data_IF_185203518143
#
_entry.id   IF_185203518143
#
_cell.length_a   1.000
_cell.length_b   1.000
_cell.length_c   1.000
_cell.angle_alpha   90.00
_cell.angle_beta   90.00
_cell.angle_gamma   90.00
#
_symmetry.space_group_name_H-M   'P 1'
#
loop_
_entity.id
_entity.type
_entity.pdbx_description
1 polymer ?
#
# COMPACT_ATOMS: atom_id res chain seq x y z
N UNK A 1 -8.40 -28.71 57.54
CA UNK A 1 -9.42 -29.75 57.48
C UNK A 1 -8.51 -30.10 55.99
N UNK A 2 -8.36 -31.86 55.70
CA UNK A 2 -7.36 -32.19 54.89
C UNK A 2 -7.73 -32.18 53.85
N UNK A 3 -6.32 -32.26 52.75
CA UNK A 3 -5.99 -33.34 52.03
C UNK A 3 -6.67 -34.49 51.17
N UNK A 4 -6.61 -34.99 50.23
CA UNK A 4 -5.11 -35.02 48.88
C UNK A 4 -5.65 -34.73 47.79
N UNK A 5 -4.71 -34.29 46.44
CA UNK A 5 -3.88 -34.78 46.20
C UNK A 5 -3.93 -36.36 45.00
N UNK A 6 -3.26 -36.05 44.00
CA UNK A 6 -3.98 -37.14 43.06
C UNK A 6 -3.50 -36.90 41.43
N UNK A 7 -2.73 -37.87 40.78
CA UNK A 7 -2.26 -37.55 39.07
C UNK A 7 -2.91 -38.37 38.42
N UNK A 8 -2.57 -38.59 36.91
CA UNK A 8 -2.82 -37.75 35.55
C UNK A 8 -3.10 -38.69 34.67
N UNK A 9 -4.49 -38.51 34.43
CA UNK A 9 -4.83 -39.45 32.89
C UNK A 9 -4.00 -39.87 31.81
N UNK A 10 -3.69 -41.07 31.34
CA UNK A 10 -3.23 -40.93 29.87
C UNK A 10 -4.25 -41.06 28.96
N UNK A 11 -3.22 -40.76 27.80
CA UNK A 11 -4.28 -40.95 26.40
C UNK A 11 -4.52 -42.53 25.80
N UNK A 12 -5.91 -42.93 25.57
CA UNK A 12 -6.23 -44.27 24.67
C UNK A 12 -5.81 -44.63 23.38
N UNK A 13 -5.58 -45.34 22.70
CA UNK A 13 -5.05 -45.66 21.32
C UNK A 13 -5.55 -45.97 20.14
N UNK A 14 -4.80 -45.65 19.16
CA UNK A 14 -5.34 -45.30 17.61
C UNK A 14 -6.15 -46.54 17.11
N UNK A 15 -7.52 -46.79 17.34
CA UNK A 15 -8.28 -47.49 16.53
C UNK A 15 -8.65 -47.37 14.78
N UNK A 16 -8.53 -48.06 14.35
CA UNK A 16 -8.63 -48.02 12.84
C UNK A 16 -10.34 -48.04 12.67
N UNK A 17 -10.86 -47.16 11.48
CA UNK A 17 -12.00 -46.86 11.16
C UNK A 17 -12.25 -47.68 9.76
N UNK A 18 -12.90 -48.20 9.27
CA UNK A 18 -13.77 -48.69 8.17
C UNK A 18 -13.75 -48.13 6.75
N UNK A 19 -13.52 -48.28 5.84
CA UNK A 19 -14.02 -47.64 4.19
C UNK A 19 -14.86 -47.45 4.01
N UNK A 20 -15.92 -46.19 4.01
CA UNK A 20 -17.36 -46.25 3.66
C UNK A 20 -17.23 -46.13 2.09
N UNK A 21 -18.02 -46.91 1.24
CA UNK A 21 -18.01 -46.68 -0.17
C UNK A 21 -18.85 -45.05 -0.42
N UNK A 22 -18.72 -44.45 -1.29
CA UNK A 22 -19.44 -43.12 -1.90
C UNK A 22 -20.25 -44.12 -3.16
N UNK A 23 -21.64 -43.54 -3.13
CA UNK A 23 -22.37 -44.56 -4.25
C UNK A 23 -22.24 -42.98 -5.31
N UNK A 24 -22.05 -43.53 -6.72
CA UNK A 24 -21.72 -42.96 -8.07
C UNK A 24 -22.54 -41.86 -8.36
N UNK A 25 -21.87 -40.53 -9.07
CA UNK A 25 -22.52 -39.39 -9.24
C UNK A 25 -23.37 -40.10 -10.71
N UNK A 26 -24.62 -39.86 -11.15
CA UNK A 26 -25.18 -40.22 -12.38
C UNK A 26 -24.92 -38.45 -13.29
N UNK A 27 -24.72 -38.74 -14.87
CA UNK A 27 -24.64 -37.54 -15.44
C UNK A 27 -26.15 -36.56 -15.67
N UNK A 28 -26.18 -35.44 -15.99
CA UNK A 28 -27.39 -34.57 -16.32
C UNK A 28 -27.55 -34.86 -18.11
N UNK A 29 -28.80 -34.89 -18.26
CA UNK A 29 -29.49 -35.28 -19.90
C UNK A 29 -29.85 -33.42 -19.74
N UNK A 30 -29.96 -33.28 -21.24
CA UNK A 30 -30.22 -31.89 -21.81
C UNK A 30 -31.87 -31.90 -21.35
N UNK A 31 -31.92 -30.36 -21.14
CA UNK A 31 -33.09 -29.66 -21.84
C UNK A 31 -34.63 -29.18 -21.06
N UNK A 32 -34.61 -27.93 -21.08
CA UNK A 32 -35.99 -27.59 -20.94
C UNK A 32 -35.65 -25.88 -21.40
N UNK A 33 -36.57 -25.38 -22.50
CA UNK A 33 -36.73 -24.05 -22.59
C UNK A 33 -37.70 -23.11 -21.62
N UNK A 34 -37.09 -21.92 -21.98
CA UNK A 34 -37.68 -20.95 -20.80
C UNK A 34 -37.92 -19.69 -22.03
N UNK A 35 -39.20 -19.13 -22.36
CA UNK A 35 -38.71 -18.24 -23.51
C UNK A 35 -38.94 -16.82 -22.70
N UNK A 36 -38.65 -15.90 -24.02
CA UNK A 36 -39.07 -14.16 -23.66
C UNK A 36 -38.08 -13.31 -23.01
N UNK A 37 -36.85 -13.10 -24.00
CA UNK A 37 -36.60 -11.91 -23.68
C UNK A 37 -36.45 -11.07 -25.16
N UNK A 38 -37.58 -9.53 -25.10
CA UNK A 38 -37.03 -8.60 -26.50
C UNK A 38 -35.62 -8.41 -26.54
N UNK A 39 -35.51 -8.13 -28.04
CA UNK A 39 -34.36 -8.02 -28.74
C UNK A 39 -33.95 -6.32 -28.11
N UNK A 40 -32.87 -5.97 -27.99
CA UNK A 40 -32.28 -4.82 -27.32
C UNK A 40 -32.03 -3.85 -29.17
N UNK A 41 -32.69 -2.23 -28.88
CA UNK A 41 -32.13 -1.75 -30.35
C UNK A 41 -30.77 -1.63 -30.68
N UNK A 42 -30.24 -1.89 -31.83
CA UNK A 42 -29.31 -1.46 -32.43
C UNK A 42 -29.24 0.25 -32.50
N UNK A 43 -27.79 1.04 -32.07
CA UNK A 43 -27.51 2.30 -32.33
C UNK A 43 -26.29 2.52 -33.39
N UNK A 44 -26.85 3.09 -34.79
CA UNK A 44 -26.06 3.38 -35.27
C UNK A 44 -24.52 4.38 -35.07
N UNK A 45 -23.39 4.43 -35.66
CA UNK A 45 -22.15 5.31 -35.03
C UNK A 45 -22.53 6.91 -35.57
N UNK A 46 -22.16 7.81 -34.77
CA UNK A 46 -22.48 9.15 -35.40
C UNK A 46 -21.18 9.19 -36.31
N UNK A 47 -21.74 10.11 -37.32
CA UNK A 47 -20.82 10.29 -37.97
C UNK A 47 -19.88 11.74 -38.00
N UNK A 48 -18.65 11.70 -38.00
CA UNK A 48 -17.61 12.67 -38.16
C UNK A 48 -17.62 13.76 -39.37
N UNK A 49 -17.48 15.03 -38.94
CA UNK A 49 -17.21 16.00 -39.87
C UNK A 49 -16.50 16.23 -40.43
N UNK A 50 -15.84 16.73 -41.74
CA UNK A 50 -14.91 16.98 -42.11
C UNK A 50 -14.08 18.24 -41.87
N UNK A 51 -12.77 17.99 -42.33
CA UNK A 51 -11.69 18.75 -42.12
C UNK A 51 -11.55 19.32 -43.37
N UNK A 52 -11.92 21.00 -43.40
CA UNK A 52 -11.32 21.89 -44.39
C UNK A 52 -10.02 22.17 -44.37
N UNK A 53 -9.78 22.23 -45.46
CA UNK A 53 -7.79 22.48 -45.57
C UNK A 53 -7.65 24.43 -45.71
N UNK A 54 -6.38 24.91 -45.17
CA UNK A 54 -6.12 26.42 -45.73
C UNK A 54 -4.45 25.93 -45.78
N UNK A 55 -4.13 26.57 -46.92
CA UNK A 55 -2.54 25.73 -46.74
C UNK A 55 -1.05 26.72 -46.37
N UNK A 56 -0.10 26.65 -46.72
CA UNK A 56 0.73 27.46 -46.39
C UNK A 56 1.32 28.49 -46.54
N UNK A 57 2.39 29.11 -46.04
CA UNK A 57 3.31 30.59 -46.13
C UNK A 57 4.87 29.90 -46.50
N UNK A 58 5.40 30.85 -47.00
CA UNK A 58 6.86 30.28 -47.26
C UNK A 58 8.23 30.63 -45.99
N UNK A 59 9.10 29.83 -46.78
CA UNK A 59 11.08 29.94 -45.91
C UNK A 59 11.06 31.06 -45.56
N UNK A 60 11.88 31.16 -44.70
CA UNK A 60 13.01 32.31 -45.36
C UNK A 60 14.62 31.34 -44.37
N UNK A 61 15.38 31.70 -45.15
CA UNK A 61 16.94 31.49 -45.08
C UNK A 61 17.68 31.97 -44.20
N UNK A 62 18.90 31.70 -43.27
CA UNK A 62 19.91 31.75 -43.45
C UNK A 62 21.07 30.80 -42.84
N UNK A 63 22.18 30.78 -42.95
CA UNK A 63 23.32 30.15 -43.11
C UNK A 63 24.44 30.72 -41.93
N UNK A 64 24.92 29.10 -41.64
CA UNK A 64 26.59 29.50 -40.64
C UNK A 64 27.54 30.59 -41.03
N UNK A 65 28.99 30.16 -39.89
CA UNK A 65 29.24 28.74 -39.89
C UNK A 65 29.81 28.61 -38.48
N UNK A 66 31.41 27.89 -38.47
CA UNK A 66 31.72 26.67 -37.60
C UNK A 66 33.20 26.92 -36.95
N UNK A 67 33.60 26.84 -35.45
CA UNK A 67 34.62 27.35 -35.30
C UNK A 67 35.49 25.80 -34.64
N UNK A 68 36.59 25.45 -35.32
CA UNK A 68 37.71 24.64 -34.84
C UNK A 68 37.91 23.51 -33.35
N UNK A 69 38.70 22.38 -33.45
CA UNK A 69 39.74 22.28 -32.23
C UNK A 69 41.09 22.52 -32.41
N UNK A 70 41.56 22.55 -31.46
CA UNK A 70 43.40 22.19 -31.33
C UNK A 70 43.56 20.57 -30.94
N UNK A 71 44.53 20.13 -30.81
CA UNK A 71 45.07 19.09 -30.65
C UNK A 71 45.70 18.88 -29.46
N UNK A 72 46.01 17.93 -28.75
CA UNK A 72 47.61 17.03 -28.81
C UNK A 72 48.22 17.24 -27.45
N UNK A 73 48.39 16.14 -26.87
CA UNK A 73 49.69 15.91 -26.12
C UNK A 73 49.68 14.56 -25.68
N UNK A 74 50.87 13.51 -25.71
CA UNK A 74 51.15 12.37 -24.83
C UNK A 74 51.84 12.64 -23.93
N UNK A 75 51.82 11.21 -23.04
CA UNK A 75 52.75 10.77 -21.94
C UNK A 75 52.59 9.64 -21.79
N UNK A 76 53.81 8.85 -21.75
CA UNK A 76 53.87 7.28 -20.95
C UNK A 76 54.68 7.58 -19.44
N UNK A 77 54.92 6.37 -18.80
CA UNK A 77 55.81 5.36 -17.97
C UNK A 77 54.74 5.11 -16.91
N UNK A 78 54.40 3.77 -17.08
CA UNK A 78 55.59 2.58 -16.30
C UNK A 78 56.02 2.51 -15.00
N UNK A 79 55.74 1.39 -14.73
CA UNK A 79 56.26 1.18 -12.74
C UNK A 79 55.54 0.16 -12.33
N UNK A 80 55.93 -1.08 -11.87
CA UNK A 80 55.21 -2.08 -11.35
C UNK A 80 56.35 -2.41 -9.98
N UNK A 81 55.89 -3.34 -9.00
CA UNK A 81 54.53 -3.51 -8.02
C UNK A 81 55.03 -3.64 -6.56
N UNK A 82 53.71 -4.02 -5.22
CA UNK A 82 54.24 -4.57 -4.43
C UNK A 82 53.33 -5.33 -3.39
N UNK A 83 53.22 -6.17 -3.41
CA UNK A 83 52.28 -7.05 -2.15
C UNK A 83 53.18 -7.44 -1.13
N UNK A 84 52.35 -7.15 0.38
CA UNK A 84 52.64 -7.94 1.56
C UNK A 84 51.51 -9.18 1.57
N UNK A 85 51.93 -10.24 1.84
CA UNK A 85 51.34 -11.54 2.45
C UNK A 85 50.12 -11.20 3.51
N UNK A 86 49.08 -12.25 3.98
CA UNK A 86 48.26 -12.02 5.21
C UNK A 86 47.99 -13.47 5.23
N UNK A 87 48.14 -13.44 7.06
CA UNK A 87 47.40 -14.52 8.14
C UNK A 87 45.84 -14.38 7.77
N UNK A 88 45.38 -15.93 8.08
CA UNK A 88 43.99 -15.89 8.46
C UNK A 88 43.36 -16.18 9.82
N UNK A 89 43.09 -14.85 10.16
CA UNK A 89 41.94 -14.85 11.61
C UNK A 89 40.71 -15.20 11.43
N UNK A 90 40.03 -16.44 11.37
CA UNK A 90 38.19 -16.42 11.35
C UNK A 90 37.77 -15.38 11.76
N UNK A 91 37.20 -14.54 10.60
CA UNK A 91 36.25 -13.49 10.87
C UNK A 91 35.18 -13.42 9.98
N UNK A 92 33.87 -12.77 10.43
CA UNK A 92 33.00 -12.37 9.71
C UNK A 92 33.43 -12.19 8.27
N UNK A 93 32.32 -12.94 7.15
CA UNK A 93 32.84 -12.53 5.75
C UNK A 93 32.38 -11.78 5.36
N UNK A 94 33.11 -10.71 5.67
CA UNK A 94 33.05 -9.57 4.45
C UNK A 94 34.13 -8.22 5.36
N UNK A 95 35.23 -8.16 4.17
CA UNK A 95 36.70 -8.04 4.86
C UNK A 95 36.34 -6.42 5.15
N UNK A 96 37.36 -6.03 6.22
CA UNK A 96 37.84 -4.65 6.79
C UNK A 96 38.24 -3.98 5.78
N UNK A 97 37.32 -2.67 5.74
CA UNK A 97 38.33 -1.71 3.93
C UNK A 97 38.72 -1.06 5.64
N UNK A 98 40.15 -0.98 5.52
CA UNK A 98 40.56 0.01 6.36
C UNK A 98 40.74 1.41 5.85
N UNK A 99 40.01 2.86 6.48
CA UNK A 99 39.43 3.71 6.51
C UNK A 99 40.99 4.82 5.86
N UNK A 100 42.11 4.16 6.31
CA UNK A 100 43.34 5.18 5.65
C UNK A 100 43.10 5.24 3.88
N UNK A 101 43.08 4.48 2.88
CA UNK A 101 42.96 4.09 1.90
C UNK A 101 42.14 4.89 0.74
N UNK A 102 40.94 4.91 1.43
CA UNK A 102 40.04 6.03 0.82
C UNK A 102 40.70 7.65 0.42
N UNK A 103 40.91 8.21 1.45
CA UNK A 103 41.52 9.55 2.13
C UNK A 103 42.61 10.18 1.42
N UNK A 104 43.67 8.94 0.86
CA UNK A 104 44.31 9.33 -0.22
C UNK A 104 44.06 9.51 -2.17
N UNK A 105 43.01 8.48 -1.86
CA UNK A 105 43.03 9.00 -3.68
C UNK A 105 41.51 10.27 -4.75
N UNK A 106 41.16 10.82 -3.39
CA UNK A 106 40.47 11.57 -3.70
C UNK A 106 40.84 13.63 -3.44
N UNK A 107 42.30 13.53 -3.03
CA UNK A 107 43.07 14.71 -2.76
C UNK A 107 44.04 14.99 -3.88
N UNK A 108 43.67 14.75 -4.92
CA UNK A 108 44.75 14.80 -5.59
C UNK A 108 44.71 15.59 -7.32
N UNK A 109 43.22 15.83 -7.60
CA UNK A 109 42.86 16.88 -8.71
C UNK A 109 41.39 17.33 -8.26
N UNK A 110 41.98 19.21 -7.88
CA UNK A 110 41.08 20.04 -7.74
C UNK A 110 41.96 21.07 -8.01
N UNK A 111 42.22 22.24 -8.73
CA UNK A 111 42.50 23.85 -8.62
C UNK A 111 42.02 23.90 -7.44
N UNK A 112 43.23 24.85 -6.82
CA UNK A 112 42.67 25.95 -5.48
C UNK A 112 42.51 26.99 -6.10
N UNK A 113 41.08 27.57 -6.46
CA UNK A 113 40.67 28.98 -6.45
C UNK A 113 39.12 28.78 -5.86
N UNK A 114 39.13 30.08 -5.18
CA UNK A 114 37.43 30.89 -4.42
C UNK A 114 36.80 30.07 -3.41
N UNK A 115 38.00 30.01 -2.32
CA UNK A 115 37.29 30.05 -1.06
C UNK A 115 36.99 31.44 -0.29
N UNK A 116 35.46 31.72 -0.60
CA UNK A 116 34.78 32.72 0.35
C UNK A 116 33.36 32.70 -0.06
N UNK A 117 32.49 31.91 0.56
CA UNK A 117 30.81 32.54 1.14
C UNK A 117 30.40 30.87 1.91
N UNK A 118 29.84 31.40 3.06
CA UNK A 118 29.23 30.22 3.69
C UNK A 118 28.35 29.44 4.01
N UNK A 119 27.66 28.79 3.89
CA UNK A 119 27.15 27.33 4.59
C UNK A 119 25.39 28.25 4.49
N UNK A 120 24.24 27.48 3.91
CA UNK A 120 24.08 26.80 4.86
C UNK A 120 23.25 25.34 4.10
N UNK A 121 24.48 24.47 3.73
CA UNK A 121 23.43 22.96 3.05
C UNK A 121 24.42 21.55 3.98
N UNK A 122 24.63 22.03 5.10
CA UNK A 122 25.51 20.78 5.78
C UNK A 122 23.82 20.14 6.59
N UNK A 123 22.78 20.64 6.14
CA UNK A 123 21.00 19.42 6.63
C UNK A 123 21.00 18.30 6.55
N UNK A 124 21.56 18.17 4.76
CA UNK A 124 21.35 16.91 3.94
C UNK A 124 21.74 15.91 3.97
N UNK A 125 22.40 14.82 5.09
CA UNK A 125 23.14 14.04 5.06
C UNK A 125 21.98 12.93 5.37
N UNK A 126 21.14 12.56 4.79
CA UNK A 126 20.01 11.53 5.23
C UNK A 126 20.57 10.08 5.90
N UNK A 127 19.72 9.40 5.97
CA UNK A 127 19.82 8.00 7.12
C UNK A 127 21.09 7.12 6.75
N UNK A 128 20.97 6.72 5.45
CA UNK A 128 21.95 5.44 4.54
C UNK A 128 23.40 5.36 5.45
N UNK A 129 24.01 6.46 5.94
CA UNK A 129 25.52 6.65 6.26
C UNK A 129 25.99 6.13 7.54
N UNK A 130 24.49 5.86 8.30
CA UNK A 130 25.03 6.43 9.94
C UNK A 130 24.55 4.64 10.66
N UNK A 131 24.34 3.73 9.86
CA UNK A 131 24.43 1.93 10.35
C UNK A 131 26.17 1.99 10.20
N UNK A 132 26.82 2.71 9.41
CA UNK A 132 28.68 2.84 9.43
C UNK A 132 29.29 3.31 10.12
N UNK A 133 28.93 4.33 11.26
CA UNK A 133 29.38 4.61 12.56
C UNK A 133 29.63 3.79 13.78
N UNK A 134 28.09 2.97 14.07
CA UNK A 134 28.37 1.97 15.37
C UNK A 134 27.98 2.97 16.61
N UNK A 135 27.01 3.88 16.02
CA UNK A 135 26.76 4.79 17.36
C UNK A 135 25.44 4.35 17.81
N UNK A 136 25.55 3.58 18.93
CA UNK A 136 24.26 2.91 19.43
C UNK A 136 22.97 4.25 19.26
N UNK A 137 23.35 5.41 19.78
CA UNK A 137 21.95 5.86 20.01
C UNK A 137 20.83 6.40 18.79
N UNK A 138 21.35 6.19 17.38
CA UNK A 138 20.15 6.06 17.04
C UNK A 138 19.26 4.79 16.92
N UNK A 139 19.54 4.07 18.18
CA UNK A 139 18.45 3.32 18.40
C UNK A 139 16.88 3.82 19.05
N UNK A 140 17.38 4.79 19.56
CA UNK A 140 16.32 5.85 20.59
C UNK A 140 15.57 6.34 19.46
N UNK A 141 16.13 6.92 18.27
CA UNK A 141 15.54 7.51 17.41
C UNK A 141 14.65 6.40 16.08
N UNK A 142 15.44 5.07 16.43
CA UNK A 142 14.73 4.12 15.63
C UNK A 142 13.25 3.73 16.24
N UNK A 143 13.48 3.71 17.84
CA UNK A 143 12.30 3.27 18.72
C UNK A 143 11.23 4.36 18.22
N UNK A 144 11.88 5.83 18.53
CA UNK A 144 10.53 6.66 18.35
C UNK A 144 10.23 6.60 16.66
N UNK A 145 10.73 6.57 16.03
CA UNK A 145 10.31 6.08 14.71
C UNK A 145 9.24 5.28 14.27
N UNK A 146 10.20 4.06 15.71
CA UNK A 146 8.75 2.85 14.70
C UNK A 146 7.73 2.64 15.81
N UNK A 147 7.67 3.79 17.17
CA UNK A 147 6.47 3.70 17.73
C UNK A 147 5.48 4.93 17.45
N UNK A 148 5.91 5.67 16.61
CA UNK A 148 5.27 6.86 16.10
C UNK A 148 4.39 6.15 14.48
N UNK A 149 5.53 5.15 14.01
CA UNK A 149 4.67 4.03 12.98
C UNK A 149 3.41 3.26 13.53
N UNK A 150 3.80 2.82 14.84
CA UNK A 150 2.84 2.20 15.90
C UNK A 150 1.12 2.59 15.77
N UNK A 151 1.49 3.71 16.14
CA UNK A 151 0.85 4.77 15.81
C UNK A 151 -0.55 5.17 14.91
N UNK A 152 0.41 4.70 13.96
CA UNK A 152 -0.41 5.01 12.93
C UNK A 152 -0.84 3.48 11.54
N UNK A 153 -0.11 2.54 12.00
CA UNK A 153 -0.20 0.92 11.33
C UNK A 153 0.51 -0.02 12.03
N UNK A 154 0.05 -1.24 12.19
CA UNK A 154 0.54 -2.28 12.94
C UNK A 154 1.22 -2.95 11.81
N UNK A 155 1.40 -2.77 10.44
CA UNK A 155 2.28 -3.53 9.46
C UNK A 155 4.03 -3.67 9.90
N UNK A 156 4.40 -2.64 10.76
CA UNK A 156 6.16 -2.16 11.26
C UNK A 156 6.05 -3.33 11.96
N UNK A 157 5.66 -3.79 13.02
CA UNK A 157 5.54 -5.49 13.44
C UNK A 157 6.26 -6.60 12.32
N UNK A 158 5.15 -6.20 11.22
CA UNK A 158 5.43 -7.39 10.41
C UNK A 158 7.03 -7.41 9.65
N UNK A 159 7.04 -5.48 9.52
CA UNK A 159 8.76 -5.79 8.73
C UNK A 159 9.29 -5.93 9.86
N UNK A 160 9.69 -5.76 11.36
CA UNK A 160 10.35 -5.87 12.03
C UNK A 160 10.67 -7.74 12.60
N UNK A 161 9.31 -8.22 12.35
CA UNK A 161 9.27 -9.85 12.35
C UNK A 161 10.00 -10.48 10.91
N UNK A 162 9.89 -9.69 10.32
CA UNK A 162 11.28 -9.96 8.88
C UNK A 162 12.47 -9.34 8.99
N UNK A 163 12.78 -8.35 9.69
CA UNK A 163 14.00 -7.80 9.38
C UNK A 163 14.91 -8.49 10.88
N UNK A 164 14.41 -8.88 11.84
CA UNK A 164 15.09 -9.45 13.10
C UNK A 164 15.73 -10.38 12.78
N UNK A 165 14.72 -11.39 12.13
CA UNK A 165 15.50 -13.15 11.81
C UNK A 165 16.59 -12.95 11.00
N UNK A 166 15.93 -11.95 9.56
CA UNK A 166 17.31 -11.58 8.58
C UNK A 166 18.61 -11.05 9.32
N UNK A 167 18.81 -10.12 10.16
CA UNK A 167 20.00 -9.66 10.77
C UNK A 167 20.69 -10.38 11.62
N UNK A 168 19.70 -11.89 12.42
CA UNK A 168 19.88 -12.55 12.76
C UNK A 168 20.88 -13.64 12.21
N UNK A 169 20.20 -13.95 10.97
CA UNK A 169 20.86 -15.38 10.16
C UNK A 169 22.44 -14.73 9.40
N UNK A 170 21.91 -13.54 8.86
CA UNK A 170 23.34 -12.85 7.84
C UNK A 170 24.01 -11.88 8.52
N UNK A 171 23.58 -10.90 9.69
CA UNK A 171 23.91 -10.01 10.25
C UNK A 171 23.70 -8.85 9.62
N UNK A 172 24.09 -7.87 10.19
CA UNK A 172 25.28 -7.53 11.01
C UNK A 172 25.05 -7.81 12.34
N UNK A 173 24.99 -8.87 13.24
CA UNK A 173 24.41 -9.38 14.51
C UNK A 173 25.51 -7.80 15.40
N UNK A 174 26.24 -7.16 15.23
CA UNK A 174 26.96 -6.42 16.44
C UNK A 174 25.99 -5.02 16.27
N UNK A 175 25.11 -5.13 15.80
CA UNK A 175 24.26 -3.97 15.98
C UNK A 175 23.28 -4.11 17.19
N UNK A 176 23.01 -5.45 17.26
CA UNK A 176 22.15 -6.13 18.39
C UNK A 176 22.90 -6.27 19.84
N UNK A 177 24.08 -5.96 20.16
CA UNK A 177 25.13 -6.49 20.84
C UNK A 177 25.60 -5.25 22.40
N UNK A 178 24.60 -4.18 22.13
CA UNK A 178 24.67 -3.16 22.81
C UNK A 178 23.12 -3.18 23.77
N UNK A 179 23.50 -2.14 25.48
CA UNK A 179 22.12 -1.98 25.10
C UNK A 179 20.97 -1.35 24.89
N UNK A 180 21.75 -0.64 23.99
CA UNK A 180 20.97 0.28 22.85
C UNK A 180 19.83 -0.16 21.69
N UNK A 181 19.73 -1.32 21.43
CA UNK A 181 18.61 -1.64 20.73
C UNK A 181 17.21 -1.79 22.37
N UNK A 182 17.94 -2.68 23.21
CA UNK A 182 16.81 -2.30 24.50
C UNK A 182 16.35 -0.67 24.77
N UNK A 183 16.93 -0.14 24.87
CA UNK A 183 16.44 1.42 25.26
C UNK A 183 15.22 1.89 23.61
N UNK A 184 16.21 1.22 22.49
CA UNK A 184 15.00 1.44 21.44
C UNK A 184 14.08 0.91 21.37
N UNK A 185 13.56 0.00 21.91
CA UNK A 185 12.54 -1.15 22.14
C UNK A 185 11.37 -0.32 22.99
N UNK A 186 12.16 0.28 24.30
CA UNK A 186 11.42 0.58 25.00
C UNK A 186 10.95 1.76 24.80
N UNK A 187 11.54 2.43 24.13
CA UNK A 187 11.10 3.98 23.40
C UNK A 187 10.01 3.42 22.51
N UNK A 188 10.31 2.42 21.56
CA UNK A 188 9.25 2.59 20.61
C UNK A 188 7.67 1.99 21.52
N UNK A 189 7.87 0.86 22.42
CA UNK A 189 7.09 0.31 23.33
C UNK A 189 6.24 1.97 24.34
N UNK A 190 7.17 2.54 24.47
CA UNK A 190 6.15 4.10 25.14
C UNK A 190 5.47 4.90 24.41
N UNK A 191 6.01 5.23 23.50
CA UNK A 191 5.30 5.93 22.26
C UNK A 191 4.57 4.95 22.04
N UNK A 192 4.62 3.94 21.29
CA UNK A 192 3.05 3.20 21.05
C UNK A 192 2.19 2.67 22.06
N UNK A 193 2.31 3.14 23.66
CA UNK A 193 1.76 2.54 24.72
C UNK A 193 0.31 2.94 24.48
N UNK A 194 -0.23 4.16 23.77
CA UNK A 194 -1.54 4.71 23.70
C UNK A 194 -2.61 3.78 22.89
N UNK A 195 -2.05 3.43 21.63
CA UNK A 195 -2.55 2.47 20.66
C UNK A 195 -2.45 1.21 21.30
N UNK A 196 -1.74 0.47 21.85
CA UNK A 196 -1.51 -0.99 22.06
C UNK A 196 -2.36 -1.15 22.89
N UNK A 197 -2.51 -0.53 24.05
CA UNK A 197 -3.42 -0.16 25.23
C UNK A 197 -4.81 0.00 25.06
N UNK A 198 -5.43 1.00 23.60
CA UNK A 198 -7.12 0.86 23.36
C UNK A 198 -6.87 -0.15 22.60
N UNK A 199 -5.94 -1.06 21.52
CA UNK A 199 -5.99 -2.49 20.95
C UNK A 199 -6.59 -3.58 21.74
N UNK A 200 -6.19 -3.58 22.48
CA UNK A 200 -6.06 -4.44 23.58
C UNK A 200 -7.78 -4.41 24.88
N UNK A 201 -7.79 -2.85 24.97
CA UNK A 201 -8.68 -2.98 25.47
C UNK A 201 -10.10 -3.10 24.96
N UNK A 202 -10.07 -3.11 23.51
CA UNK A 202 -11.37 -3.03 22.48
C UNK A 202 -11.21 -4.89 21.94
N UNK A 203 -10.41 -5.56 22.39
CA UNK A 203 -10.52 -7.15 21.98
C UNK A 203 -9.32 -7.23 20.47
N UNK A 204 -8.28 -6.19 19.93
CA UNK A 204 -7.95 -6.03 18.84
C UNK A 204 -8.27 -6.50 17.50
N UNK A 205 -8.96 -5.12 17.39
CA UNK A 205 -9.65 -5.00 16.01
C UNK A 205 -8.80 -5.10 14.75
N UNK A 206 -7.52 -5.07 15.07
CA UNK A 206 -6.69 -4.85 13.91
C UNK A 206 -6.47 -6.65 13.27
N UNK A 207 -6.99 -7.31 14.38
CA UNK A 207 -6.42 -8.92 14.28
C UNK A 207 -8.23 -9.09 13.36
N UNK A 208 -8.88 -8.83 13.71
CA UNK A 208 -10.40 -9.06 13.37
C UNK A 208 -10.24 -8.86 11.87
N UNK A 209 -9.64 -7.14 11.54
CA UNK A 209 -10.08 -7.25 10.26
C UNK A 209 -8.69 -8.21 9.25
N UNK A 210 -7.92 -8.25 9.77
CA UNK A 210 -6.91 -8.80 9.67
C UNK A 210 -6.90 -10.37 9.13
N UNK A 211 -7.83 -11.12 9.86
CA UNK A 211 -8.29 -12.41 9.78
C UNK A 211 -10.01 -12.27 8.70
N UNK A 212 -10.58 -10.78 8.38
CA UNK A 212 -11.72 -11.26 7.91
C UNK A 212 -10.66 -10.70 6.21
N UNK A 213 -9.70 -10.44 5.69
CA UNK A 213 -8.51 -10.02 4.55
C UNK A 213 -8.47 -11.28 4.57
N UNK A 214 -7.90 -12.61 5.31
CA UNK A 214 -7.39 -14.18 4.94
C UNK A 214 -8.68 -14.83 4.27
N UNK A 215 -9.63 -14.73 5.20
CA UNK A 215 -10.66 -15.09 4.61
C UNK A 215 -11.45 -15.29 3.44
N UNK A 216 -12.02 -13.57 3.10
CA UNK A 216 -12.33 -13.32 2.15
C UNK A 216 -11.72 -12.79 0.60
N UNK A 217 -10.52 -12.14 1.32
CA UNK A 217 -9.27 -12.01 -0.26
C UNK A 217 -8.51 -13.10 -0.24
N UNK A 218 -8.17 -13.53 0.73
CA UNK A 218 -6.71 -13.99 0.96
C UNK A 218 -6.24 -15.40 -0.13
N UNK A 219 -7.29 -15.85 -1.02
CA UNK A 219 -6.78 -16.54 -1.79
C UNK A 219 -6.71 -15.75 -3.24
N UNK A 220 -7.30 -15.04 -3.26
CA UNK A 220 -7.09 -13.80 -4.61
C UNK A 220 -5.74 -13.07 -4.28
N UNK A 221 -5.51 -12.85 -2.87
CA UNK A 221 -4.20 -12.36 -2.57
C UNK A 221 -3.00 -12.94 -2.67
N UNK A 222 -3.04 -14.49 -2.21
CA UNK A 222 -2.38 -15.42 -2.79
C UNK A 222 -1.81 -15.14 -4.30
N UNK A 223 -2.69 -15.41 -4.97
CA UNK A 223 -2.47 -15.82 -6.45
C UNK A 223 -2.08 -14.44 -6.94
N UNK A 224 -1.85 -13.31 -6.70
CA UNK A 224 -1.81 -12.14 -6.99
C UNK A 224 -0.71 -11.59 -6.61
N UNK A 225 -0.39 -12.11 -5.78
CA UNK A 225 1.14 -11.61 -4.67
C UNK A 225 2.33 -11.66 -5.75
N UNK A 226 2.66 -12.59 -6.56
CA UNK A 226 3.95 -12.35 -7.03
C UNK A 226 3.50 -11.67 -8.19
N UNK A 227 2.80 -11.50 -8.96
CA UNK A 227 2.36 -10.76 -9.94
C UNK A 227 2.20 -8.93 -9.55
N UNK A 228 1.98 -9.00 -8.51
CA UNK A 228 1.75 -7.39 -7.94
C UNK A 228 3.07 -7.07 -7.48
N UNK A 229 3.89 -7.83 -6.87
CA UNK A 229 5.67 -7.42 -6.96
C UNK A 229 6.40 -7.11 -7.82
N UNK A 230 5.70 -7.64 -8.87
CA UNK A 230 6.50 -7.15 -10.55
C UNK A 230 5.72 -6.09 -10.76
N UNK A 231 4.48 -5.62 -10.48
CA UNK A 231 3.75 -4.66 -11.01
C UNK A 231 3.80 -2.99 -10.00
N UNK A 232 3.68 -3.06 -8.86
CA UNK A 232 3.73 -1.65 -7.82
C UNK A 232 4.64 -1.05 -8.09
N UNK A 233 5.79 -1.68 -8.62
CA UNK A 233 7.22 -0.61 -8.92
C UNK A 233 7.57 -0.30 -10.52
N UNK A 234 6.51 -0.87 -11.04
CA UNK A 234 6.61 -1.41 -12.84
C UNK A 234 7.28 -2.30 -12.70
N UNK A 235 7.01 -3.16 -13.93
CA UNK A 235 7.78 -4.18 -14.56
C UNK A 235 9.09 -3.72 -15.14
N UNK A 236 9.13 -1.95 -15.51
CA UNK A 236 10.51 -1.84 -15.96
C UNK A 236 11.07 -1.33 -14.73
N UNK A 237 10.65 -1.37 -13.69
CA UNK A 237 11.97 -1.37 -12.78
C UNK A 237 12.43 -2.40 -12.12
N UNK A 238 12.19 -4.09 -12.51
CA UNK A 238 12.73 -4.94 -12.05
C UNK A 238 14.26 -5.30 -12.20
N UNK A 239 15.12 -5.03 -13.41
CA UNK A 239 16.53 -4.90 -13.73
C UNK A 239 17.13 -4.09 -12.35
N UNK A 240 16.56 -3.04 -11.72
CA UNK A 240 16.87 -1.80 -10.74
C UNK A 240 17.06 -2.77 -9.60
N UNK A 241 15.44 -3.12 -9.11
CA UNK A 241 15.55 -3.82 -7.85
C UNK A 241 16.12 -5.77 -7.91
N UNK A 242 16.39 -6.01 -9.03
CA UNK A 242 17.36 -7.45 -9.21
C UNK A 242 18.98 -6.80 -8.28
N UNK A 243 19.17 -6.00 -9.43
CA UNK A 243 20.58 -5.04 -9.23
C UNK A 243 20.82 -4.66 -7.79
N UNK A 244 19.42 -4.39 -7.13
CA UNK A 244 19.51 -3.58 -5.57
C UNK A 244 19.82 -5.35 -4.78
N UNK A 245 19.42 -6.40 -5.01
CA UNK A 245 19.61 -7.71 -4.38
C UNK A 245 20.78 -8.19 -4.04
N UNK A 246 21.22 -8.16 -5.55
CA UNK A 246 22.82 -8.79 -6.25
C UNK A 246 23.50 -7.55 -5.50
N UNK A 247 23.94 -6.42 -4.88
CA UNK A 247 24.62 -5.48 -4.52
C UNK A 247 24.55 -5.65 -2.83
N UNK A 248 23.08 -5.72 -2.28
CA UNK A 248 23.28 -6.02 -0.86
C UNK A 248 23.99 -7.25 -0.45
N UNK A 249 23.66 -8.05 -1.08
CA UNK A 249 24.70 -9.67 -1.15
C UNK A 249 25.71 -10.19 -1.62
N UNK A 250 26.61 -8.87 -2.71
CA UNK A 250 27.67 -8.90 -3.15
C UNK A 250 28.52 -7.99 -2.83
N UNK A 251 28.37 -6.95 -2.86
CA UNK A 251 29.39 -5.54 -2.71
C UNK A 251 29.85 -5.25 -1.63
N UNK A 252 31.30 -5.09 -0.97
CA UNK A 252 31.83 -5.21 -0.31
C UNK A 252 31.55 -3.71 0.56
N UNK A 253 31.10 -2.91 -0.23
CA UNK A 253 31.00 -1.50 0.52
C UNK A 253 29.42 -1.30 1.18
N UNK A 254 28.69 -2.44 0.75
CA UNK A 254 27.09 -2.61 1.15
C UNK A 254 26.65 -3.69 1.70
N UNK A 255 27.72 -4.64 2.16
CA UNK A 255 27.05 -6.21 2.41
C UNK A 255 26.83 -5.84 3.97
N UNK A 256 27.26 -5.05 4.58
CA UNK A 256 26.84 -4.94 5.54
C UNK A 256 25.14 -4.65 5.73
N UNK A 257 24.48 -4.36 4.94
CA UNK A 257 23.29 -4.36 4.61
C UNK A 257 22.38 -5.53 4.31
N UNK A 258 22.89 -6.51 3.86
CA UNK A 258 22.70 -7.84 3.30
C UNK A 258 21.17 -8.37 4.38
N UNK A 259 21.04 -8.26 5.22
CA UNK A 259 19.65 -8.40 5.93
C UNK A 259 18.12 -7.84 4.97
N UNK A 260 18.31 -6.83 4.24
CA UNK A 260 17.00 -6.19 3.78
C UNK A 260 16.75 -6.97 2.67
N UNK A 261 18.01 -7.72 1.85
CA UNK A 261 18.21 -8.39 1.11
C UNK A 261 17.57 -9.54 1.23
N UNK A 262 17.57 -10.72 2.68
CA UNK A 262 16.89 -11.68 3.10
C UNK A 262 15.74 -11.14 3.93
N UNK A 263 15.27 -9.90 4.41
CA UNK A 263 14.46 -10.04 4.73
C UNK A 263 12.74 -9.96 3.92
N UNK A 264 13.54 -8.99 3.09
CA UNK A 264 12.76 -9.10 1.44
C UNK A 264 11.39 -10.75 1.39
N UNK A 265 12.35 -11.94 0.91
CA UNK A 265 11.74 -13.05 0.82
C UNK A 265 10.99 -13.73 2.40
N UNK A 266 11.43 -13.42 3.34
CA UNK A 266 10.68 -13.30 4.55
C UNK A 266 9.48 -13.18 4.74
N UNK A 267 9.50 -11.77 4.38
CA UNK A 267 7.91 -11.15 4.18
C UNK A 267 7.35 -11.50 3.35
N UNK A 268 7.61 -11.80 2.18
CA UNK A 268 6.95 -12.58 0.90
C UNK A 268 5.75 -13.70 1.74
N UNK A 269 7.15 -14.60 2.25
CA UNK A 269 6.21 -16.06 2.54
C UNK A 269 5.75 -15.40 3.71
N UNK A 270 5.75 -14.80 4.40
CA UNK A 270 4.71 -14.05 5.74
C UNK A 270 3.38 -13.56 5.28
N UNK A 271 3.22 -12.70 4.74
CA UNK A 271 2.03 -12.08 3.52
C UNK A 271 1.35 -13.19 3.06
N UNK A 272 2.22 -13.85 1.78
CA UNK A 272 1.57 -15.20 1.47
C UNK A 272 0.88 -16.07 2.16
N UNK A 273 1.80 -16.46 3.24
CA UNK A 273 1.12 -17.37 4.44
C UNK A 273 -0.22 -16.89 4.97
N UNK A 274 -0.08 -15.68 5.94
CA UNK A 274 -1.30 -14.62 6.59
C UNK A 274 -2.14 -14.52 5.31
N UNK A 275 -2.45 -14.49 4.28
CA UNK A 275 -3.64 -14.11 3.15
C UNK A 275 -3.07 -12.92 2.92
N UNK A 276 -2.27 -11.75 3.20
CA UNK A 276 -2.61 -10.58 3.92
C UNK A 276 -2.11 -9.97 2.11
N UNK A 277 -2.71 -8.79 2.18
CA UNK A 277 -2.52 -7.54 0.97
C UNK A 277 -1.49 -7.82 -0.01
N UNK A 278 -1.32 -7.70 -1.46
CA UNK A 278 0.49 -7.57 -1.84
C UNK A 278 1.45 -6.58 -1.80
N UNK A 279 0.67 -5.55 -1.02
CA UNK A 279 1.56 -4.12 -0.82
C UNK A 279 2.23 -4.23 0.33
N UNK A 280 1.86 -5.54 1.14
CA UNK A 280 2.46 -5.63 2.75
C UNK A 280 4.13 -5.84 2.68
N UNK A 281 4.62 -6.22 1.60
CA UNK A 281 5.90 -6.16 1.36
C UNK A 281 6.62 -4.86 0.56
N UNK A 282 5.73 -4.16 -0.21
CA UNK A 282 6.69 -3.16 -0.90
C UNK A 282 7.40 -2.24 0.12
N UNK A 283 7.47 -2.05 1.26
CA UNK A 283 8.63 -1.06 1.64
C UNK A 283 10.07 -2.17 1.19
N UNK A 284 9.84 -2.98 2.11
CA UNK A 284 11.19 -3.35 1.39
C UNK A 284 11.90 -3.31 -0.51
N UNK A 285 10.73 -3.99 -1.28
CA UNK A 285 11.15 -3.79 -2.77
C UNK A 285 11.65 -2.37 -2.93
N UNK A 286 11.24 -1.48 -2.50
CA UNK A 286 11.64 0.15 -2.61
C UNK A 286 13.33 0.16 -2.34
N UNK A 287 13.37 -0.48 -0.62
CA UNK A 287 14.71 -0.16 -0.88
C UNK A 287 15.86 -1.60 -1.41
N UNK A 288 15.44 -2.16 -2.19
CA UNK A 288 16.09 -3.18 -2.71
C UNK A 288 16.13 -1.87 -4.70
N UNK A 289 14.82 -1.52 -4.88
CA UNK A 289 14.77 -0.82 -5.90
C UNK A 289 16.05 0.90 -5.21
N UNK A 290 16.05 1.16 -4.24
CA UNK A 290 17.28 2.24 -3.97
C UNK A 290 18.39 2.00 -4.21
N UNK A 291 18.53 0.48 -3.22
CA UNK A 291 20.39 -0.09 -3.42
C UNK A 291 20.75 -0.50 -5.09
N UNK A 292 19.44 -0.66 -5.78
CA UNK A 292 20.01 -1.16 -7.10
C UNK A 292 20.09 0.19 -8.29
N UNK A 293 19.80 1.67 -7.70
CA UNK A 293 19.82 2.95 -8.78
C UNK A 293 21.10 2.65 -8.81
N UNK A 294 22.20 2.93 -7.80
CA UNK A 294 23.67 3.41 -8.26
C UNK A 294 24.53 2.46 -8.91
N UNK A 295 24.41 1.78 -9.29
CA UNK A 295 25.45 0.47 -10.35
C UNK A 295 24.67 0.28 -11.46
N UNK A 296 23.33 0.98 -11.41
CA UNK A 296 22.60 0.90 -12.91
C UNK A 296 22.76 2.23 -13.48
N UNK A 297 23.17 3.31 -12.55
CA UNK A 297 23.36 4.84 -13.17
C UNK A 297 24.57 4.71 -13.33
N UNK A 298 25.81 4.16 -12.49
CA UNK A 298 27.18 4.05 -13.31
C UNK A 298 27.18 3.43 -14.36
N UNK A 299 26.33 2.27 -14.86
CA UNK A 299 26.28 1.27 -15.98
C UNK A 299 26.13 2.18 -17.27
N UNK A 300 24.54 3.45 -16.83
CA UNK A 300 24.53 3.92 -17.55
C UNK A 300 25.25 5.10 -18.30
N UNK A 301 25.97 5.83 -17.31
CA UNK A 301 26.94 6.94 -17.47
C UNK A 301 28.07 6.03 -18.10
N UNK A 302 28.53 5.14 -18.20
CA UNK A 302 29.78 4.94 -19.45
C UNK A 302 29.22 4.26 -20.31
N UNK A 303 27.51 4.34 -20.80
CA UNK A 303 27.40 4.42 -22.45
C UNK A 303 27.74 5.59 -23.10
N UNK A 304 27.74 5.14 -24.34
CA UNK A 304 27.61 6.27 -25.19
C UNK A 304 26.02 7.03 -25.37
N UNK A 305 25.74 8.40 -26.06
CA UNK A 305 24.79 9.15 -25.98
C UNK A 305 23.97 8.50 -26.45
N UNK A 306 23.77 7.84 -27.90
CA UNK A 306 22.52 7.29 -27.77
C UNK A 306 22.05 6.16 -26.60
N UNK A 307 22.85 5.57 -26.02
CA UNK A 307 22.77 4.52 -24.76
C UNK A 307 21.96 5.24 -23.82
N UNK A 308 22.68 6.25 -23.26
CA UNK A 308 22.31 7.25 -22.26
C UNK A 308 20.61 7.86 -22.78
N UNK A 309 20.48 8.54 -23.42
CA UNK A 309 18.96 9.02 -24.32
C UNK A 309 18.32 7.79 -24.79
N UNK A 310 18.48 6.70 -25.20
CA UNK A 310 17.21 5.09 -24.71
C UNK A 310 17.19 4.89 -23.12
N UNK A 311 17.92 4.76 -22.37
CA UNK A 311 17.66 4.46 -20.73
C UNK A 311 16.55 5.50 -20.29
N UNK A 312 17.59 7.06 -20.75
CA UNK A 312 16.34 8.00 -19.89
C UNK A 312 14.68 8.11 -20.81
N UNK A 313 14.71 7.60 -21.98
CA UNK A 313 13.53 7.44 -22.95
C UNK A 313 12.76 6.15 -22.11
N UNK A 314 13.35 5.47 -21.62
CA UNK A 314 12.80 4.21 -20.67
C UNK A 314 12.12 4.64 -19.42
N UNK A 315 12.95 5.29 -18.98
CA UNK A 315 12.81 5.50 -17.69
C UNK A 315 11.45 6.36 -17.65
N UNK A 316 11.60 7.21 -18.84
CA UNK A 316 10.35 8.18 -18.54
C UNK A 316 8.86 7.77 -19.40
N UNK A 317 8.86 6.87 -20.08
CA UNK A 317 8.06 5.63 -20.22
C UNK A 317 7.58 5.03 -19.14
N UNK A 318 8.71 4.02 -18.07
CA UNK A 318 8.13 3.96 -16.68
C UNK A 318 7.57 4.88 -16.07
N UNK A 319 7.75 6.07 -16.33
CA UNK A 319 7.38 7.12 -15.31
C UNK A 319 5.70 7.39 -15.59
N UNK A 320 5.79 7.11 -16.76
CA UNK A 320 4.41 7.75 -17.47
C UNK A 320 3.52 6.80 -17.43
N UNK A 321 3.69 6.14 -17.40
CA UNK A 321 2.85 4.61 -17.00
C UNK A 321 2.63 4.12 -15.54
N UNK A 322 3.44 4.86 -14.70
CA UNK A 322 2.82 4.91 -13.49
C UNK A 322 2.49 6.01 -13.24
N UNK A 323 2.90 6.96 -13.49
CA UNK A 323 1.45 8.42 -13.13
C UNK A 323 0.48 8.24 -13.57
N UNK A 324 0.18 7.35 -14.81
CA UNK A 324 -1.29 7.39 -15.31
C UNK A 324 -2.50 6.16 -14.45
N UNK A 325 -1.34 5.11 -14.19
CA UNK A 325 -1.85 3.79 -12.88
C UNK A 325 -2.01 4.65 -11.38
N UNK A 326 -1.08 5.28 -10.83
CA UNK A 326 -0.95 5.78 -9.68
C UNK A 326 -1.39 7.26 -9.13
N UNK A 327 -1.74 7.64 -10.01
CA UNK A 327 -2.23 9.78 -9.59
C UNK A 327 -3.79 9.78 -9.96
N UNK A 328 -4.25 10.94 -10.08
CA UNK A 328 -5.63 10.93 -10.59
C UNK A 328 -5.12 12.01 -11.47
N UNK A 329 -4.64 11.38 -12.46
CA UNK A 329 -4.48 12.54 -13.70
C UNK A 329 -5.29 11.94 -14.65
N UNK A 330 -6.03 11.05 -14.83
CA UNK A 330 -7.37 10.68 -16.08
C UNK A 330 -8.38 10.98 -15.03
N UNK A 331 -9.29 11.59 -16.08
CA UNK A 331 -10.58 12.05 -16.13
C UNK A 331 -11.18 10.97 -15.52
N UNK A 332 -12.34 11.01 -14.86
CA UNK A 332 -12.95 9.77 -14.31
C UNK A 332 -13.74 8.75 -14.94
N UNK A 333 -14.17 9.35 -16.18
CA UNK A 333 -14.71 8.41 -17.42
C UNK A 333 -13.40 7.30 -17.72
N UNK A 334 -12.44 7.66 -17.90
CA UNK A 334 -10.78 6.76 -18.00
C UNK A 334 -10.78 6.33 -17.09
N UNK A 335 -10.70 6.22 -15.81
CA UNK A 335 -10.41 5.52 -14.44
C UNK A 335 -10.42 4.45 -14.32
N UNK A 336 -11.69 3.61 -15.27
CA UNK A 336 -12.00 2.20 -15.16
C UNK A 336 -11.08 1.26 -16.17
N UNK A 337 -9.93 1.97 -16.68
CA UNK A 337 -8.94 1.31 -17.57
C UNK A 337 -8.18 1.15 -16.87
N UNK A 338 -7.94 1.59 -15.64
CA UNK A 338 -6.77 1.34 -14.33
C UNK A 338 -7.23 0.67 -13.42
N UNK A 339 -8.81 0.69 -12.98
CA UNK A 339 -9.24 0.32 -11.66
C UNK A 339 -9.19 -1.57 -11.49
N UNK A 340 -9.12 -2.01 -12.82
CA UNK A 340 -8.46 -3.48 -12.87
C UNK A 340 -6.98 -3.73 -12.32
N UNK A 341 -6.13 -2.45 -11.63
CA UNK A 341 -4.58 -2.95 -11.43
C UNK A 341 -4.79 -1.91 -10.23
N UNK A 342 -5.35 -1.04 -9.87
CA UNK A 342 -5.42 -0.47 -8.83
C UNK A 342 -7.16 0.29 -8.72
N UNK A 343 -7.93 -0.73 -7.97
CA UNK A 343 -9.29 0.11 -7.75
C UNK A 343 -9.22 1.05 -6.96
N UNK A 344 -8.13 2.06 -6.04
CA UNK A 344 -8.69 2.68 -5.54
C UNK A 344 -8.60 3.98 -6.01
N UNK A 345 -8.21 4.27 -7.12
CA UNK A 345 -8.35 5.23 -8.25
C UNK A 345 -10.27 5.45 -8.41
N UNK A 346 -11.02 4.53 -8.26
CA UNK A 346 -12.72 4.83 -8.59
C UNK A 346 -13.30 4.97 -7.16
N UNK A 347 -12.58 4.84 -5.97
CA UNK A 347 -13.63 4.96 -4.91
C UNK A 347 -13.90 6.00 -4.86
N UNK A 348 -13.53 6.96 -5.00
CA UNK A 348 -13.83 8.71 -4.52
C UNK A 348 -14.47 9.10 -5.67
N UNK A 349 -14.88 8.56 -6.98
CA UNK A 349 -15.75 8.65 -7.74
C UNK A 349 -17.38 8.89 -7.93
N UNK A 350 -18.28 9.93 -7.54
CA UNK A 350 -19.22 9.74 -7.34
C UNK A 350 -19.71 10.17 -5.28
N UNK A 351 -18.78 10.91 -5.28
CA UNK A 351 -18.72 11.15 -3.37
C UNK A 351 -19.76 12.28 -3.66
N UNK A 352 -19.57 13.17 -4.21
CA UNK A 352 -20.39 14.62 -4.07
C UNK A 352 -21.99 13.98 -4.97
N UNK A 353 -22.06 13.60 -5.88
CA UNK A 353 -23.63 12.46 -6.26
C UNK A 353 -24.10 12.09 -5.34
N UNK A 354 -23.16 11.19 -4.41
CA UNK A 354 -23.83 9.99 -3.18
C UNK A 354 -24.38 11.05 -2.23
N UNK A 355 -23.94 12.48 -2.23
CA UNK A 355 -24.47 13.25 -0.99
C UNK A 355 -25.50 13.66 -1.61
N UNK A 356 -25.88 14.43 -2.64
CA UNK A 356 -26.78 15.17 -3.68
C UNK A 356 -27.42 13.85 -3.48
N UNK A 357 -27.96 12.39 -3.56
CA UNK A 357 -29.17 11.22 -4.14
C UNK A 357 -29.31 11.72 -2.22
N UNK A 358 -28.37 11.48 -1.07
CA UNK A 358 -28.44 11.44 0.17
C UNK A 358 -29.59 12.68 0.49
N UNK A 359 -29.29 13.82 0.15
CA UNK A 359 -30.33 14.78 0.01
C UNK A 359 -31.41 14.97 -0.63
N UNK A 360 -31.65 14.57 -1.35
CA UNK A 360 -33.01 14.40 -2.09
C UNK A 360 -33.98 13.18 -1.05
N UNK A 361 -33.30 12.45 -0.85
CA UNK A 361 -34.02 11.19 -0.09
C UNK A 361 -34.48 12.01 1.48
N UNK A 362 -33.18 12.89 1.83
CA UNK A 362 -33.75 13.61 3.09
C UNK A 362 -34.57 14.36 2.98
N UNK A 363 -34.65 14.93 1.90
CA UNK A 363 -35.53 15.69 1.51
C UNK A 363 -37.36 15.31 1.51
N UNK A 364 -37.54 14.17 1.31
CA UNK A 364 -38.38 13.34 1.46
C UNK A 364 -38.60 13.17 2.71
N UNK A 365 -38.34 13.54 3.86
CA UNK A 365 -38.67 13.40 5.29
C UNK A 365 -39.14 14.57 5.80
N UNK A 366 -40.70 14.91 6.15
CA UNK A 366 -41.62 15.75 6.44
C UNK A 366 -40.81 16.51 7.59
N UNK A 367 -40.77 17.58 7.74
CA UNK A 367 -39.86 18.99 7.96
C UNK A 367 -40.01 18.81 9.92
N UNK A 368 -40.91 18.47 10.24
CA UNK A 368 -41.70 17.68 11.75
C UNK A 368 -41.12 17.02 12.13
N UNK A 369 -40.62 15.85 11.25
CA UNK A 369 -40.43 14.59 11.62
C UNK A 369 -38.50 14.39 11.40
N UNK A 370 -38.02 15.25 10.74
CA UNK A 370 -36.44 15.38 10.99
C UNK A 370 -35.23 15.70 11.63
N UNK A 371 -36.06 16.30 12.83
CA UNK A 371 -35.58 16.16 14.38
C UNK A 371 -35.14 15.02 14.54
N UNK A 372 -36.30 14.08 14.53
CA UNK A 372 -36.55 12.46 15.94
C UNK A 372 -35.73 11.69 14.35
N UNK A 373 -34.71 11.98 12.99
CA UNK A 373 -34.57 11.52 11.58
C UNK A 373 -33.23 11.07 11.73
N UNK A 374 -32.75 10.02 11.46
CA UNK A 374 -31.04 9.82 11.39
C UNK A 374 -30.65 9.26 10.02
N UNK A 375 -29.39 9.57 9.63
CA UNK A 375 -28.73 8.83 8.83
C UNK A 375 -28.08 7.89 9.06
N UNK A 376 -27.61 6.96 8.38
CA UNK A 376 -27.22 5.78 8.76
C UNK A 376 -26.72 5.32 7.66
N UNK A 377 -25.30 4.67 7.76
CA UNK A 377 -24.51 4.55 6.58
C UNK A 377 -23.72 2.70 6.92
N UNK A 378 -23.89 2.37 5.94
CA UNK A 378 -23.34 0.69 6.09
C UNK A 378 -21.53 0.59 6.09
N UNK A 379 -21.36 1.55 5.13
CA UNK A 379 -19.78 1.73 5.13
C UNK A 379 -19.50 2.85 5.31
N UNK A 380 -17.96 2.98 5.68
CA UNK A 380 -16.87 4.25 6.00
C UNK A 380 -16.72 5.14 4.89
N UNK A 381 -16.45 4.73 3.67
CA UNK A 381 -16.64 5.43 3.09
C UNK A 381 -17.77 6.54 2.09
N UNK A 382 -19.35 5.58 2.32
CA UNK A 382 -20.75 6.35 2.63
C UNK A 382 -20.71 7.60 3.56
N UNK A 383 -20.27 6.91 5.03
CA UNK A 383 -20.01 7.79 6.20
C UNK A 383 -19.04 9.18 5.80
N UNK A 384 -17.66 8.80 5.13
CA UNK A 384 -16.60 10.22 5.02
C UNK A 384 -17.14 10.56 3.57
N UNK A 385 -18.06 10.35 2.64
CA UNK A 385 -18.62 11.10 1.93
C UNK A 385 -19.81 12.35 2.10
N UNK A 386 -20.74 11.50 3.57
CA UNK A 386 -21.59 12.09 3.90
C UNK A 386 -20.96 13.47 5.12
N UNK A 387 -20.43 12.96 5.77
CA UNK A 387 -19.51 14.19 6.43
C UNK A 387 -19.09 14.71 5.64
N UNK A 388 -18.23 14.76 4.48
CA UNK A 388 -17.32 15.63 3.63
C UNK A 388 -18.25 16.48 2.77
N UNK A 389 -19.13 15.86 2.71
CA UNK A 389 -19.85 16.93 1.51
C UNK A 389 -21.64 16.80 1.87
N UNK A 390 -22.08 16.34 2.72
CA UNK A 390 -23.88 16.73 3.27
C UNK A 390 -23.87 17.83 3.65
N UNK A 391 -22.61 18.35 4.19
CA UNK A 391 -22.89 19.30 5.21
C UNK A 391 -23.62 21.10 4.56
N UNK A 392 -22.71 20.94 2.93
CA UNK A 392 -23.56 21.74 1.60
C UNK A 392 -24.79 22.12 1.78
N UNK A 393 -25.10 20.89 1.46
CA UNK A 393 -26.87 20.29 1.25
C UNK A 393 -27.64 20.20 2.72
N UNK A 394 -27.11 20.81 3.95
CA UNK A 394 -27.77 20.67 5.41
C UNK A 394 -28.42 19.38 5.95
N UNK A 395 -27.47 18.56 5.40
CA UNK A 395 -27.54 17.25 6.22
C UNK A 395 -26.55 17.49 7.32
N UNK A 396 -27.52 16.44 8.43
CA UNK A 396 -27.07 16.13 9.89
C UNK A 396 -25.76 14.55 9.71
N UNK A 397 -24.81 14.66 10.59
CA UNK A 397 -24.04 13.81 10.33
C UNK A 397 -24.15 12.61 10.56
N UNK A 398 -23.74 11.88 9.55
CA UNK A 398 -24.19 10.15 9.59
C UNK A 398 -23.61 9.53 10.46
N UNK A 399 -24.42 8.54 10.75
CA UNK A 399 -23.77 7.18 11.80
C UNK A 399 -23.56 6.01 10.88
N UNK A 400 -22.64 4.94 11.69
CA UNK A 400 -21.93 3.96 10.84
C UNK A 400 -21.95 2.98 11.81
N UNK A 401 -22.22 1.52 11.84
CA UNK A 401 -21.45 0.70 12.70
C UNK A 401 -20.39 0.05 11.77
N UNK A 402 -19.51 0.12 10.92
CA UNK A 402 -18.40 -0.27 10.35
C UNK A 402 -17.18 0.51 10.76
N UNK A 403 -16.56 -0.34 11.06
CA UNK A 403 -15.10 -0.32 11.72
C UNK A 403 -14.78 0.23 12.85
N UNK A 404 -14.37 0.77 13.11
CA UNK A 404 -13.98 2.18 14.10
C UNK A 404 -14.85 3.25 14.09
N UNK A 405 -15.74 3.61 13.14
CA UNK A 405 -17.08 4.33 13.17
C UNK A 405 -18.33 4.19 14.30
N UNK A 406 -17.99 2.44 14.32
CA UNK A 406 -19.08 2.02 15.51
C UNK A 406 -18.38 2.97 17.15
N UNK A 407 -17.19 3.18 17.41
CA UNK A 407 -16.66 3.31 18.69
C UNK A 407 -17.57 4.60 19.25
N UNK A 408 -17.38 5.45 17.52
CA UNK A 408 -18.25 7.02 17.82
C UNK A 408 -19.79 6.64 19.11
N UNK A 409 -20.57 5.68 19.02
CA UNK A 409 -21.48 5.43 19.48
C UNK A 409 -22.89 5.75 18.77
N UNK A 410 -24.19 4.76 19.30
CA UNK A 410 -25.18 5.34 18.16
C UNK A 410 -25.70 6.52 18.53
N UNK A 411 -26.64 7.06 17.31
CA UNK A 411 -27.62 7.73 17.61
C UNK A 411 -28.01 7.91 18.70
N UNK A 412 -29.06 8.79 19.96
CA UNK A 412 -29.47 8.70 20.48
C UNK A 412 -30.85 7.71 21.06
N UNK A 413 -31.66 7.76 21.79
CA UNK A 413 -33.20 6.58 21.75
C UNK A 413 -34.06 7.74 21.18
N UNK A 414 -33.91 8.84 21.80
CA UNK A 414 -34.62 9.82 21.09
C UNK A 414 -34.94 10.14 19.62
N UNK A 415 -33.82 9.65 18.97
CA UNK A 415 -34.18 10.03 17.52
C UNK A 415 -34.70 8.67 16.73
N UNK A 416 -36.26 8.20 17.45
CA UNK A 416 -36.51 6.85 17.17
C UNK A 416 -37.58 7.24 15.57
N UNK A 417 -37.06 8.42 15.37
CA UNK A 417 -37.70 9.13 13.51
C UNK A 417 -37.67 7.80 12.79
N UNK A 418 -38.26 8.92 11.20
CA UNK A 418 -37.37 8.03 9.94
C UNK A 418 -36.28 7.51 10.06
N UNK A 419 -35.70 6.96 9.22
CA UNK A 419 -33.84 6.71 8.92
C UNK A 419 -33.75 6.55 7.25
N UNK A 420 -32.86 7.32 6.90
CA UNK A 420 -32.06 7.26 5.46
C UNK A 420 -31.45 6.65 5.74
N UNK A 421 -30.83 5.14 4.86
CA UNK A 421 -30.02 4.15 4.78
C UNK A 421 -29.27 4.50 3.81
N UNK A 422 -28.23 4.11 3.89
CA UNK A 422 -27.15 4.19 2.58
C UNK A 422 -26.83 2.62 2.77
N UNK A 423 -26.45 2.14 1.57
CA UNK A 423 -25.42 0.51 1.55
C UNK A 423 -25.42 0.68 0.10
N UNK A 424 -24.23 -0.14 0.04
CA UNK A 424 -24.20 -0.74 -1.76
C UNK A 424 -25.24 -2.07 -2.11
N UNK A 425 -25.98 -1.59 -3.35
CA UNK A 425 -26.07 -2.82 -3.88
C UNK A 425 -25.47 -3.84 -3.84
N UNK A 426 -25.86 -5.10 -2.89
CA UNK A 426 -26.16 -6.69 -2.23
C UNK A 426 -25.51 -6.47 -1.06
N UNK A 427 -25.42 -5.18 -0.50
CA UNK A 427 -24.52 -5.34 0.83
C UNK A 427 -25.07 -6.90 2.06
N UNK A 428 -24.83 -7.22 3.07
CA UNK A 428 -25.86 -7.94 4.17
C UNK A 428 -27.36 -7.27 4.57
N UNK A 429 -27.91 -7.92 4.77
CA UNK A 429 -29.29 -7.10 5.13
C UNK A 429 -29.34 -6.74 6.30
N UNK A 430 -29.17 -5.33 6.01
CA UNK A 430 -28.56 -4.16 7.04
C UNK A 430 -30.52 -3.57 7.03
N UNK A 431 -30.79 -3.40 6.08
CA UNK A 431 -32.41 -3.43 6.50
C UNK A 431 -33.15 -4.14 6.84
N UNK A 432 -32.90 -5.45 7.47
CA UNK A 432 -33.72 -5.84 8.57
C UNK A 432 -33.74 -5.61 9.99
N UNK A 433 -32.44 -4.55 10.11
CA UNK A 433 -32.79 -3.60 11.54
C UNK A 433 -33.80 -2.56 11.58
N UNK A 434 -34.12 -2.43 10.31
CA UNK A 434 -35.39 -1.06 10.15
C UNK A 434 -36.50 -1.95 9.63
N UNK A 435 -37.71 -0.73 9.52
CA UNK A 435 -39.11 -0.78 9.62
C UNK A 435 -39.29 -0.25 8.29
N UNK A 436 -40.49 -0.69 7.05
CA UNK A 436 -40.80 -0.20 6.21
C UNK A 436 -40.01 1.11 5.08
N UNK A 437 -38.77 0.16 5.11
CA UNK A 437 -37.81 0.97 3.83
C UNK A 437 -38.04 0.70 2.68
N UNK A 438 -38.06 2.11 1.74
CA UNK A 438 -38.75 1.64 0.65
C UNK A 438 -37.01 2.90 -0.30
N UNK A 439 -36.81 2.37 -1.41
CA UNK A 439 -35.75 3.16 -2.32
C UNK A 439 -36.30 4.64 -2.30
N UNK A 440 -35.80 5.69 -1.96
CA UNK A 440 -35.97 7.42 -2.76
C UNK A 440 -34.97 7.74 -3.17
N UNK A 441 -33.97 7.44 -3.40
CA UNK A 441 -32.82 7.92 -4.17
C UNK A 441 -32.14 6.50 -5.22
N UNK A 442 -31.50 6.35 -5.85
CA UNK A 442 -29.70 5.68 -6.00
C UNK A 442 -29.01 6.90 -6.17
N UNK A 443 -27.55 5.88 -6.30
CA UNK A 443 -26.41 7.00 -6.41
C UNK A 443 -26.07 6.84 -7.62
N UNK A 444 -26.05 7.98 -8.64
CA UNK A 444 -24.75 7.95 -9.84
C UNK A 444 -23.93 9.05 -9.98
N UNK A 445 -23.00 8.29 -10.28
CA UNK A 445 -21.85 8.78 -10.39
C UNK A 445 -21.42 9.73 -11.83
N UNK A 446 -22.34 9.99 -12.61
CA UNK A 446 -22.38 10.55 -13.85
C UNK A 446 -21.39 10.16 -15.00
N UNK A 447 -20.40 8.82 -14.67
CA UNK A 447 -19.61 8.90 -15.38
C UNK A 447 -19.50 7.65 -15.83
N UNK A 448 -20.24 6.31 -15.60
CA UNK A 448 -20.23 5.35 -15.51
C UNK A 448 -19.24 4.50 -14.87
N UNK A 449 -18.35 4.67 -13.72
CA UNK A 449 -17.77 4.39 -13.34
C UNK A 449 -18.07 2.69 -12.50
N UNK A 450 -17.70 2.10 -12.79
CA UNK A 450 -17.73 0.39 -11.78
C UNK A 450 -17.06 0.99 -10.41
N UNK A 451 -17.59 1.12 -9.62
CA UNK A 451 -17.52 1.44 -8.48
C UNK A 451 -18.57 0.67 -6.88
N UNK A 452 -17.88 0.54 -5.83
CA UNK A 452 -19.01 0.16 -5.49
C UNK A 452 -20.00 1.20 -4.60
N UNK A 453 -20.16 2.40 -4.79
CA UNK A 453 -21.58 3.18 -4.91
C UNK A 453 -22.16 3.06 -6.14
N UNK A 454 -21.50 2.69 -6.54
CA UNK A 454 -22.41 3.12 -8.21
C UNK A 454 -23.77 2.45 -8.47
N UNK A 455 -24.82 2.92 -8.62
CA UNK A 455 -26.26 2.34 -8.64
C UNK A 455 -26.66 1.94 -7.30
N UNK A 456 -25.97 2.44 -5.97
CA UNK A 456 -26.48 2.15 -4.79
C UNK A 456 -27.84 3.26 -4.17
N UNK A 457 -28.71 2.20 -3.52
CA UNK A 457 -29.90 2.43 -3.07
C UNK A 457 -29.80 3.45 -1.84
N UNK A 458 -30.45 4.59 -2.00
CA UNK A 458 -30.92 5.22 -0.80
C UNK A 458 -32.75 5.05 -0.34
N UNK A 459 -32.19 4.49 0.90
CA UNK A 459 -33.64 3.98 1.57
C UNK A 459 -34.56 4.72 2.42
N UNK A 460 -35.29 5.47 2.49
CA UNK A 460 -36.05 5.81 3.53
C UNK A 460 -36.84 5.26 4.22
N UNK A 461 -36.71 4.44 5.26
CA UNK A 461 -37.31 3.40 6.47
C UNK A 461 -38.18 4.48 7.33
N UNK A 462 -39.50 3.78 7.74
CA UNK A 462 -40.16 4.46 8.93
C UNK A 462 -39.84 4.45 10.28
N UNK A 463 -38.33 3.90 10.33
CA UNK A 463 -38.07 3.49 12.06
C UNK A 463 -36.69 2.49 12.34
N UNK A 464 -36.47 2.29 13.39
CA UNK A 464 -35.65 1.66 13.87
C UNK A 464 -36.77 0.28 14.32
N UNK A 465 -36.04 -1.12 14.15
CA UNK A 465 -37.08 -2.51 14.92
C UNK A 465 -36.53 -2.29 16.52
N UNK A 466 -35.88 -1.50 16.70
CA UNK A 466 -36.13 -1.57 18.66
C UNK A 466 -35.16 0.08 18.55
N UNK A 467 -34.99 0.23 19.94
CA UNK A 467 -33.95 1.55 20.28
C UNK A 467 -32.56 1.62 19.38
N UNK A 468 -32.11 2.61 19.15
CA UNK A 468 -30.87 2.24 18.99
C UNK A 468 -29.32 1.97 19.73
N UNK A 469 -29.27 2.03 21.25
CA UNK A 469 -28.93 1.64 21.94
C UNK A 469 -28.91 -0.03 21.89
N UNK A 470 -29.80 -0.03 21.68
CA UNK A 470 -30.03 -1.98 21.83
C UNK A 470 -29.64 -2.70 20.38
N UNK A 471 -29.96 -2.19 19.21
CA UNK A 471 -29.40 -2.15 17.87
C UNK A 471 -28.20 -2.36 17.55
N UNK A 472 -27.59 -0.86 18.07
CA UNK A 472 -25.97 -0.09 17.74
C UNK A 472 -24.73 -2.13 17.75
N UNK A 473 -24.36 -2.85 19.15
CA UNK A 473 -23.99 -3.74 19.15
C UNK A 473 -23.96 -4.84 17.61
N UNK A 474 -25.30 -5.09 17.37
CA UNK A 474 -25.35 -5.81 16.31
C UNK A 474 -25.22 -5.40 14.62
N UNK A 475 -25.28 -3.82 14.61
CA UNK A 475 -24.76 -3.01 13.51
C UNK A 475 -23.04 -3.13 13.55
N UNK A 476 -22.37 -2.98 14.38
CA UNK A 476 -20.91 -3.09 14.14
C UNK A 476 -20.38 -4.51 13.70
N UNK A 477 -19.66 -4.08 12.56
CA UNK A 477 -19.10 -4.93 11.37
C UNK A 477 -18.04 -4.54 11.31
N UNK A 478 -17.10 -5.56 10.53
CA UNK A 478 -15.37 -5.15 9.94
C UNK A 478 -14.71 -5.48 9.04
N UNK A 479 -16.14 -5.87 8.20
CA UNK A 479 -15.53 -6.90 6.67
C UNK A 479 -16.49 -7.71 5.89
#
# INVERSE_FOLDING_TARGET
MHERGGRPLHAPPLGRRPRRRLPPLAPPHLGRRIPGRPPRPVLDPPLLPTRRARGPPRRDELAHPAARRPRGRHVRLVGHPGRPRAHPGRGDGCGRLDQARWRRTVSRTAPRTAAATASPLRAGRSAPARLRTGDGRWWVALGTVTGLALLNKDLVLLLAAALVPAVLAVGPRRVLRSWWPVAGLAVALVVALPNLWWQAAHGWPELTVAGGISDKDGTHNRLMFVPMQILYLSPVLVPVWVAGIRRLLRDPAVCWARAFAVAYPVICVAVIAGGGKPYYAFPLLLVLAAAGCEPLAQRVAARPRRGRVRFAAWLAFAAAVNVVITLPVLPARLVPVVNGIYPEQGEQIGWPELAEAAADGWSAIPADRRGRAVIFTSNYGEAGALARYGPRHGLPAPYSGHMSLADWGPPPDTSDGPVLLLHPDGYPRVEQYFTGCRVVARVDNGHGVPNQEQHAPVLLCTGTTRPWSALWPELRHYY
#
